data_IF_239338225662
#
_entry.id   IF_239338225662
#
_cell.length_a   1.000
_cell.length_b   1.000
_cell.length_c   1.000
_cell.angle_alpha   90.00
_cell.angle_beta   90.00
_cell.angle_gamma   90.00
#
_symmetry.space_group_name_H-M   'P 1'
#
loop_
_entity.id
_entity.type
_entity.pdbx_description
1 polymer ?
#
# COMPACT_ATOMS: atom_id res chain seq x y z
N UNK A 1 5.09 -10.08 2.84
CA UNK A 1 4.80 -11.06 4.28
C UNK A 1 4.53 -10.31 5.32
N UNK A 2 5.83 -9.86 5.82
CA UNK A 2 5.81 -9.27 7.21
C UNK A 2 5.59 -8.19 7.23
N UNK A 3 5.28 -7.07 6.27
CA UNK A 3 4.42 -5.90 6.14
C UNK A 3 2.99 -6.09 6.44
N UNK A 4 2.66 -6.85 5.59
CA UNK A 4 1.23 -7.38 5.65
C UNK A 4 1.11 -7.71 7.07
N UNK A 5 2.16 -8.84 7.62
CA UNK A 5 1.54 -9.15 8.68
C UNK A 5 1.34 -7.85 9.93
N UNK A 6 2.32 -7.33 10.16
CA UNK A 6 1.91 -6.08 10.79
C UNK A 6 0.73 -5.24 10.44
N UNK A 7 0.65 -4.84 9.05
CA UNK A 7 -0.73 -4.20 9.06
C UNK A 7 -1.70 -4.84 9.32
N UNK A 8 -2.21 -6.13 9.71
CA UNK A 8 -3.34 -6.96 9.99
C UNK A 8 -3.30 -7.27 11.61
N UNK A 9 -2.01 -6.63 12.40
CA UNK A 9 -1.77 -6.30 13.80
C UNK A 9 -1.61 -4.79 13.93
N UNK A 10 -2.16 -3.85 13.30
CA UNK A 10 -2.52 -2.77 13.33
C UNK A 10 -0.94 -1.58 14.10
N UNK A 11 0.07 -2.73 13.70
CA UNK A 11 1.00 -2.40 14.24
C UNK A 11 2.04 -1.38 13.05
N UNK A 12 0.96 -0.12 12.78
CA UNK A 12 1.91 0.10 11.02
C UNK A 12 3.00 0.91 11.23
N UNK A 13 3.75 1.08 12.40
CA UNK A 13 5.44 1.53 12.22
C UNK A 13 5.99 0.65 11.56
N UNK A 14 5.75 -0.33 12.67
CA UNK A 14 6.76 -1.70 11.48
C UNK A 14 6.25 -2.03 10.39
N UNK A 15 4.54 -2.35 9.95
CA UNK A 15 4.41 -1.94 8.34
C UNK A 15 5.19 -1.04 7.43
N UNK A 16 5.31 0.01 7.85
CA UNK A 16 5.90 0.79 6.70
C UNK A 16 7.35 0.78 7.28
N UNK A 17 7.75 0.17 8.18
CA UNK A 17 9.15 0.09 8.23
C UNK A 17 9.36 -1.38 7.56
N UNK A 18 8.68 -2.19 7.01
CA UNK A 18 9.07 -3.58 6.26
C UNK A 18 8.92 -3.61 5.27
N UNK A 19 7.68 -2.03 4.70
CA UNK A 19 7.42 -2.30 3.16
C UNK A 19 8.49 -1.09 2.59
N UNK A 20 8.97 -0.09 3.66
CA UNK A 20 10.02 0.50 2.95
C UNK A 20 11.31 -0.22 2.36
N UNK A 21 11.66 -1.00 3.70
CA UNK A 21 13.05 -2.01 3.57
C UNK A 21 12.56 -2.93 1.99
N UNK A 22 11.55 -3.48 2.29
CA UNK A 22 10.78 -3.67 0.63
C UNK A 22 10.87 -3.39 -0.43
N UNK A 23 10.66 -1.88 -0.76
CA UNK A 23 10.92 -1.01 -1.54
C UNK A 23 12.38 -0.87 -2.04
N UNK A 24 13.59 -0.78 -0.95
CA UNK A 24 14.71 -0.64 -0.79
C UNK A 24 15.45 -1.95 -1.59
N UNK A 25 14.95 -3.19 -1.18
CA UNK A 25 15.08 -4.57 -1.68
C UNK A 25 15.05 -4.67 -3.53
N UNK A 26 13.91 -3.58 -3.83
CA UNK A 26 13.06 -3.75 -4.86
C UNK A 26 12.09 -2.86 -5.27
N UNK A 27 12.69 -1.84 -6.30
CA UNK A 27 12.00 -0.38 -6.27
C UNK A 27 10.69 -1.17 -7.14
N UNK A 28 11.21 -1.35 -7.92
CA UNK A 28 9.85 -2.06 -9.43
C UNK A 28 8.68 -2.85 -8.68
N UNK A 29 8.99 -3.49 -7.07
CA UNK A 29 8.23 -4.22 -6.79
C UNK A 29 7.00 -3.31 -6.24
N UNK A 30 5.56 -2.75 -7.27
CA UNK A 30 4.55 -2.62 -6.75
C UNK A 30 4.24 -2.69 -5.70
N UNK A 31 3.77 -3.63 -5.46
CA UNK A 31 2.70 -4.06 -4.15
C UNK A 31 3.56 -3.30 -2.86
N UNK A 32 4.63 -3.44 -2.57
CA UNK A 32 5.28 -2.82 -0.98
C UNK A 32 4.63 -0.87 -1.55
N UNK A 33 4.96 -0.52 -2.57
CA UNK A 33 4.38 0.83 -2.78
C UNK A 33 3.10 1.17 -2.47
N UNK A 34 2.35 0.51 -2.95
CA UNK A 34 0.71 0.13 -2.54
C UNK A 34 0.35 0.17 -1.36
N UNK A 35 0.74 -0.70 -0.43
CA UNK A 35 1.03 -0.80 0.77
C UNK A 35 1.18 0.66 1.93
N UNK A 36 2.45 0.93 1.12
CA UNK A 36 3.54 1.88 2.11
C UNK A 36 2.08 3.40 1.56
N UNK A 37 1.29 3.60 0.59
CA UNK A 37 0.56 4.55 -0.30
C UNK A 37 -0.62 4.34 0.92
N UNK A 38 -0.97 2.84 0.87
CA UNK A 38 -2.65 2.80 1.77
C UNK A 38 -2.23 3.00 3.12
N UNK A 39 -1.20 2.77 3.70
CA UNK A 39 -0.93 2.55 5.38
C UNK A 39 -0.80 4.85 5.67
N UNK A 40 0.03 4.91 4.55
CA UNK A 40 0.24 6.85 4.90
C UNK A 40 -1.46 7.62 4.66
N UNK A 41 -2.14 7.02 3.72
CA UNK A 41 -3.71 7.38 3.68
C UNK A 41 -4.33 7.22 5.13
N UNK A 42 -4.09 6.05 5.98
CA UNK A 42 -4.84 5.77 6.81
C UNK A 42 -4.10 6.36 8.07
N UNK A 43 -2.92 6.55 7.70
CA UNK A 43 -2.59 8.09 9.22
C UNK A 43 -2.48 9.05 8.89
N UNK A 44 -3.42 9.48 7.62
CA UNK A 44 -3.20 10.73 7.60
C UNK A 44 -1.78 11.69 7.29
N UNK A 45 -1.22 10.80 6.43
CA UNK A 45 0.08 11.30 6.38
C UNK A 45 0.67 11.56 4.70
N UNK A 46 -0.15 13.08 4.30
CA UNK A 46 -0.32 13.21 3.34
C UNK A 46 0.38 13.36 2.08
N UNK A 47 1.40 14.16 2.45
CA UNK A 47 2.93 14.22 1.64
C UNK A 47 3.37 12.60 1.27
N UNK A 48 3.63 12.10 2.33
CA UNK A 48 4.37 10.84 1.73
C UNK A 48 3.78 9.75 1.00
N UNK A 49 2.05 10.37 1.30
CA UNK A 49 0.98 9.52 1.08
C UNK A 49 0.89 9.53 -0.74
N UNK A 50 0.68 11.15 -1.05
CA UNK A 50 0.90 11.75 -2.96
C UNK A 50 2.39 11.38 -3.23
N UNK A 51 3.71 11.50 -2.33
CA UNK A 51 4.92 11.29 -3.02
C UNK A 51 4.42 9.57 -3.39
N UNK A 52 4.02 8.48 -2.53
CA UNK A 52 3.67 7.04 -2.90
C UNK A 52 2.35 6.72 -4.32
N UNK A 53 1.95 7.95 -3.97
CA UNK A 53 0.76 7.91 -5.02
C UNK A 53 1.69 8.10 -6.76
N UNK A 54 1.82 8.70 -6.81
CA UNK A 54 2.60 9.26 -7.85
C UNK A 54 3.75 8.08 -8.41
N UNK A 55 4.25 7.54 -7.56
CA UNK A 55 5.21 6.61 -7.92
C UNK A 55 4.83 5.39 -8.13
N UNK A 56 3.51 4.91 -7.42
CA UNK A 56 2.74 3.53 -8.32
C UNK A 56 2.49 3.86 -9.36
N UNK A 57 2.25 5.23 -9.72
CA UNK A 57 1.30 4.95 -10.99
C UNK A 57 2.37 5.30 -12.16
N UNK A 58 3.80 6.04 -11.78
CA UNK A 58 4.61 5.89 -12.80
C UNK A 58 4.91 4.35 -13.16
N UNK A 59 4.92 3.55 -11.98
CA UNK A 59 5.41 2.19 -12.06
C UNK A 59 4.29 1.78 -12.85
N UNK A 60 2.79 1.65 -12.77
CA UNK A 60 2.00 1.01 -13.23
C UNK A 60 1.55 1.03 -14.84
N UNK A 61 2.36 2.08 -15.38
CA UNK A 61 2.59 2.50 -16.63
C UNK A 61 1.43 3.20 -17.38
N UNK A 62 0.52 3.71 -16.50
CA UNK A 62 -0.85 4.62 -16.50
C UNK A 62 -1.98 3.38 -16.57
N UNK A 63 -1.84 2.08 -16.80
CA UNK A 63 -2.85 1.22 -17.05
C UNK A 63 -3.25 0.73 -15.52
N UNK A 64 -4.19 1.30 -14.52
CA UNK A 64 -5.19 0.89 -13.49
C UNK A 64 -5.51 -0.49 -13.21
N UNK A 65 -5.36 -0.72 -14.39
CA UNK A 65 -6.87 -2.27 -14.47
C UNK A 65 -5.98 -3.57 -13.99
N UNK A 66 -4.50 -4.01 -13.50
CA UNK A 66 -3.92 -4.63 -13.05
C UNK A 66 -3.14 -4.29 -11.55
N UNK A 67 -4.15 -3.32 -10.64
CA UNK A 67 -3.50 -3.00 -9.35
C UNK A 67 -3.82 -4.09 -8.71
N UNK A 68 -2.92 -4.61 -7.83
CA UNK A 68 -3.13 -5.98 -7.37
C UNK A 68 -4.18 -6.34 -6.27
N UNK A 69 -4.77 -7.15 -6.56
CA UNK A 69 -6.42 -7.83 -5.80
C UNK A 69 -5.02 -8.24 -4.44
N UNK A 70 -5.55 -7.42 -3.45
CA UNK A 70 -5.01 -7.97 -2.03
C UNK A 70 -5.16 -9.39 -1.66
N UNK A 71 -4.36 -10.32 -1.12
CA UNK A 71 -4.36 -11.23 -0.73
C UNK A 71 -5.54 -11.69 0.55
N UNK A 72 -5.98 -10.81 0.87
CA UNK A 72 -7.07 -10.84 1.90
C UNK A 72 -8.51 -12.36 1.68
N UNK A 73 -8.18 -12.65 2.52
CA UNK A 73 -9.32 -13.62 2.40
C UNK A 73 -10.63 -13.57 3.19
N UNK A 74 -10.67 -12.86 4.41
CA UNK A 74 -10.91 -11.98 5.27
C UNK A 74 -12.32 -11.19 4.31
N UNK A 75 -13.18 -11.16 5.14
CA UNK A 75 -14.16 -9.92 4.17
C UNK A 75 -14.45 -8.59 4.86
N UNK A 76 -14.01 -8.41 6.06
CA UNK A 76 -13.91 -7.21 7.03
C UNK A 76 -12.78 -6.62 6.42
N UNK A 77 -11.92 -7.10 5.97
CA UNK A 77 -10.23 -6.97 5.95
C UNK A 77 -10.14 -6.54 4.42
N UNK A 78 -10.82 -7.30 4.05
CA UNK A 78 -11.23 -7.10 2.27
C UNK A 78 -11.53 -5.36 2.11
N UNK A 79 -12.59 -5.50 2.71
CA UNK A 79 -13.57 -4.14 2.47
C UNK A 79 -12.90 -3.02 3.20
N UNK A 80 -12.21 -2.87 4.55
CA UNK A 80 -11.30 -2.10 4.69
C UNK A 80 -10.31 -1.60 4.11
N UNK A 81 -9.56 -3.07 3.13
CA UNK A 81 -8.39 -2.26 2.52
C UNK A 81 -8.93 -1.73 1.35
N UNK A 82 -9.69 -2.08 0.74
CA UNK A 82 -10.67 -1.39 -0.34
C UNK A 82 -11.30 -0.02 -0.54
N UNK A 83 -11.53 0.31 1.06
CA UNK A 83 -11.52 1.60 1.63
C UNK A 83 -10.24 2.34 1.15
N UNK A 84 -9.23 1.58 1.81
CA UNK A 84 -8.10 2.48 2.20
C UNK A 84 -7.29 3.26 0.72
N UNK A 85 -7.46 1.81 -0.45
CA UNK A 85 -7.24 1.70 -1.93
C UNK A 85 -7.74 3.38 -2.15
N UNK A 86 -9.23 3.49 -2.07
CA UNK A 86 -9.94 4.83 -2.37
C UNK A 86 -9.27 5.35 -1.61
N UNK A 87 -8.99 5.52 -0.58
CA UNK A 87 -8.50 7.34 0.02
C UNK A 87 -6.98 7.49 -0.53
N UNK A 88 -6.38 6.05 -0.54
CA UNK A 88 -4.99 6.42 -1.40
C UNK A 88 -5.13 7.22 -2.90
N UNK A 89 -6.59 7.62 -3.49
CA UNK A 89 -6.59 8.00 -4.47
C UNK A 89 -6.16 6.43 -5.77
N UNK A 90 -5.61 5.60 -5.29
CA UNK A 90 -5.04 3.92 -6.28
C UNK A 90 -6.63 3.17 -6.67
N UNK A 91 -7.78 3.20 -6.45
CA UNK A 91 -8.58 3.02 -6.92
C UNK A 91 -9.88 4.06 -7.22
#
# INVERSE_FOLDING_TARGET
MLGQAHFVLEDYNKAIAAFQHGCALSESFIPNHVYLCTVYALLGMEEQMRAKQQHVLALAGGDRIRMIEPPWMDERLAAFYEHLLQLAGLR
#
